data_IF_998008709235
#
_entry.id   IF_998008709235
#
_cell.length_a   1.000
_cell.length_b   1.000
_cell.length_c   1.000
_cell.angle_alpha   90.00
_cell.angle_beta   90.00
_cell.angle_gamma   90.00
#
_symmetry.space_group_name_H-M   'P 1'
#
loop_
_entity.id
_entity.type
_entity.pdbx_description
1 polymer ?
#
# COMPACT_ATOMS: atom_id res chain seq x y z
N UNK A 1 -7.27 -19.03 -6.91
CA UNK A 1 -5.98 -18.47 -7.25
C UNK A 1 -4.94 -18.63 -6.52
N UNK A 2 -4.23 -19.38 -5.64
CA UNK A 2 -3.40 -19.39 -4.62
C UNK A 2 -1.95 -19.24 -5.21
N UNK A 3 -2.00 -17.66 -4.45
CA UNK A 3 -0.51 -17.14 -4.14
C UNK A 3 0.58 -18.33 -4.11
N UNK A 4 1.29 -18.74 -4.99
CA UNK A 4 2.56 -19.22 -4.96
C UNK A 4 3.01 -17.99 -3.32
N UNK A 5 3.33 -18.78 -2.45
CA UNK A 5 4.04 -18.43 -1.25
C UNK A 5 5.11 -17.90 -1.75
N UNK A 6 6.01 -16.68 -1.58
CA UNK A 6 6.94 -16.50 -1.98
C UNK A 6 7.99 -17.15 -1.28
N UNK A 7 8.97 -17.67 -1.28
CA UNK A 7 9.84 -18.50 -1.06
C UNK A 7 10.57 -18.03 0.52
N UNK A 8 10.18 -16.34 0.55
CA UNK A 8 10.92 -15.55 2.07
C UNK A 8 9.26 -16.24 2.83
N UNK A 9 8.30 -16.35 3.15
CA UNK A 9 6.86 -16.42 3.17
C UNK A 9 7.63 -17.90 3.69
N UNK A 10 7.97 -18.80 3.35
CA UNK A 10 8.59 -20.09 3.30
C UNK A 10 9.49 -20.29 4.49
N UNK A 11 10.68 -19.67 4.23
CA UNK A 11 11.46 -19.63 5.01
C UNK A 11 11.46 -18.89 6.24
N UNK A 12 10.22 -18.21 6.13
CA UNK A 12 9.67 -17.35 7.36
C UNK A 12 9.15 -18.17 8.48
N UNK A 13 8.24 -18.82 7.72
CA UNK A 13 6.81 -20.21 8.07
C UNK A 13 8.09 -21.17 8.87
N UNK A 14 8.85 -21.74 8.60
CA UNK A 14 10.56 -22.58 8.77
C UNK A 14 10.73 -21.94 10.03
N UNK A 15 11.28 -20.89 10.14
CA UNK A 15 11.57 -20.24 10.89
C UNK A 15 10.83 -19.99 12.39
N UNK A 16 9.83 -19.69 11.80
CA UNK A 16 8.93 -19.18 12.94
C UNK A 16 8.20 -20.38 14.00
N UNK A 17 8.15 -21.60 13.02
CA UNK A 17 8.10 -22.84 13.77
C UNK A 17 9.08 -23.24 14.67
N UNK A 18 10.13 -23.21 14.67
CA UNK A 18 11.42 -23.72 15.41
C UNK A 18 11.30 -22.33 16.19
N UNK A 19 11.15 -21.48 16.41
CA UNK A 19 11.23 -20.43 17.48
C UNK A 19 9.88 -20.74 18.34
N UNK A 20 8.88 -21.08 17.72
CA UNK A 20 7.54 -21.56 18.64
C UNK A 20 7.78 -22.66 19.60
N UNK A 21 8.56 -24.18 19.25
CA UNK A 21 9.08 -25.30 19.25
C UNK A 21 9.68 -24.88 21.04
N UNK A 22 11.13 -23.62 20.70
CA UNK A 22 11.51 -23.51 21.61
C UNK A 22 10.93 -22.75 23.03
N UNK A 23 10.05 -21.93 22.44
CA UNK A 23 9.23 -21.75 23.71
C UNK A 23 8.41 -22.09 24.04
N UNK A 24 8.07 -23.67 23.93
CA UNK A 24 6.93 -24.39 24.14
C UNK A 24 5.62 -24.38 23.95
N UNK A 25 5.51 -23.81 22.09
CA UNK A 25 4.05 -23.22 21.96
C UNK A 25 3.47 -24.82 21.72
N UNK A 26 2.11 -25.00 21.25
CA UNK A 26 1.95 -26.22 20.10
C UNK A 26 2.23 -25.28 18.28
N UNK A 27 2.58 -25.90 17.95
CA UNK A 27 2.54 -25.69 16.56
C UNK A 27 1.38 -25.71 15.70
N UNK A 28 0.96 -25.30 14.55
CA UNK A 28 -0.42 -25.15 14.18
C UNK A 28 0.27 -26.05 12.53
N UNK A 29 -0.61 -26.53 12.36
CA UNK A 29 -0.18 -27.61 10.72
C UNK A 29 -0.16 -26.20 9.74
N UNK A 30 0.67 -26.86 9.07
CA UNK A 30 1.36 -25.72 7.59
C UNK A 30 0.41 -24.99 7.21
N UNK A 31 -0.76 -25.40 6.96
CA UNK A 31 -1.72 -24.94 6.04
C UNK A 31 -2.53 -23.76 6.72
N UNK A 32 -2.56 -24.08 8.09
CA UNK A 32 -3.07 -22.87 9.23
C UNK A 32 -2.09 -22.44 9.96
N UNK A 33 -0.74 -22.53 9.68
CA UNK A 33 -0.33 -21.67 10.65
C UNK A 33 -0.15 -20.17 9.90
N UNK A 34 -0.67 -19.26 10.88
CA UNK A 34 -0.65 -17.66 10.57
C UNK A 34 1.06 -16.94 10.32
N UNK A 35 1.22 -15.72 9.75
CA UNK A 35 1.90 -15.27 9.50
C UNK A 35 2.23 -14.19 10.24
N UNK A 36 1.21 -13.86 10.42
CA UNK A 36 1.03 -12.60 11.73
C UNK A 36 -0.17 -13.70 12.90
N UNK A 37 0.67 -13.44 14.09
CA UNK A 37 0.42 -14.35 15.07
C UNK A 37 0.15 -13.39 16.42
N UNK A 38 -0.60 -13.84 17.16
CA UNK A 38 -1.09 -13.20 18.80
C UNK A 38 -1.28 -14.48 19.88
N UNK A 39 -0.16 -14.66 20.99
CA UNK A 39 0.00 -15.36 22.19
C UNK A 39 -1.49 -15.47 22.60
N UNK A 40 -2.03 -16.45 22.26
CA UNK A 40 -3.30 -16.48 23.44
C UNK A 40 -3.57 -17.22 24.57
N UNK A 41 -3.51 -16.55 26.06
CA UNK A 41 -2.96 -17.10 27.43
C UNK A 41 -4.21 -18.02 27.32
N UNK A 42 -5.25 -17.92 27.38
CA UNK A 42 -6.18 -18.80 28.03
C UNK A 42 -6.22 -20.46 27.36
N UNK A 43 -5.57 -20.53 26.13
CA UNK A 43 -5.13 -21.79 25.17
C UNK A 43 -3.99 -21.96 25.23
N UNK A 44 -3.06 -21.24 25.23
CA UNK A 44 -1.46 -21.17 25.15
C UNK A 44 -1.41 -21.90 24.07
N UNK A 45 -1.76 -21.17 23.21
CA UNK A 45 -1.39 -20.97 21.63
C UNK A 45 -1.14 -20.38 20.75
N UNK A 46 -0.77 -20.09 19.93
CA UNK A 46 -0.45 -18.91 18.59
C UNK A 46 -1.66 -18.82 17.69
N UNK A 47 -2.31 -17.57 17.90
CA UNK A 47 -3.23 -18.14 17.41
C UNK A 47 -3.70 -16.29 16.30
N UNK A 48 -4.58 -16.53 14.94
CA UNK A 48 -4.58 -15.36 14.45
C UNK A 48 -4.68 -14.27 15.05
N UNK A 49 -3.60 -12.82 14.22
CA UNK A 49 -4.10 -11.53 14.71
C UNK A 49 -5.56 -11.02 14.54
N UNK A 50 -5.92 -10.34 15.31
CA UNK A 50 -7.22 -9.12 15.15
C UNK A 50 -6.81 -8.57 13.83
N UNK A 51 -7.88 -8.50 12.94
CA UNK A 51 -8.10 -7.83 12.07
C UNK A 51 -7.87 -6.11 12.31
N UNK A 52 -8.19 -5.89 13.90
CA UNK A 52 -8.16 -4.20 14.26
C UNK A 52 -7.12 -3.87 14.88
N UNK A 53 -6.37 -4.61 14.78
CA UNK A 53 -4.88 -4.84 15.90
C UNK A 53 -4.30 -3.81 14.99
N UNK A 54 -3.93 -3.57 13.46
CA UNK A 54 -3.42 -2.48 13.13
C UNK A 54 -4.05 -0.98 13.34
N UNK A 55 -5.17 -1.03 13.71
CA UNK A 55 -5.69 0.65 14.12
C UNK A 55 -5.82 0.76 15.65
N UNK A 56 -6.05 -0.48 16.68
CA UNK A 56 -5.21 -0.11 17.53
C UNK A 56 -3.73 0.25 17.82
N UNK A 57 -2.94 -0.57 16.90
CA UNK A 57 -1.56 0.18 17.12
C UNK A 57 -1.64 1.57 17.00
N UNK A 58 -2.08 1.81 15.44
CA UNK A 58 -2.15 3.43 15.05
C UNK A 58 -2.78 4.02 16.12
N UNK A 59 -3.76 3.90 16.70
CA UNK A 59 -4.60 4.70 17.91
C UNK A 59 -3.06 4.86 19.25
N UNK A 60 -2.68 3.66 19.25
CA UNK A 60 -1.56 3.98 20.58
C UNK A 60 -0.43 4.45 19.88
N UNK A 61 0.08 4.67 18.49
CA UNK A 61 0.83 5.87 18.10
C UNK A 61 0.33 7.22 18.28
N UNK A 62 -0.41 7.29 18.15
CA UNK A 62 -1.04 8.99 17.79
C UNK A 62 -1.56 9.65 19.20
N UNK A 63 -1.45 8.46 20.37
CA UNK A 63 -1.38 9.11 21.71
C UNK A 63 0.22 9.15 22.60
N UNK A 64 0.87 8.49 21.22
CA UNK A 64 2.55 8.99 21.87
C UNK A 64 3.10 10.52 20.90
N UNK A 65 2.19 10.73 19.88
CA UNK A 65 2.48 11.86 19.00
C UNK A 65 1.08 12.68 18.29
N UNK A 66 0.62 13.37 19.68
CA UNK A 66 -0.51 13.84 19.84
C UNK A 66 -0.70 15.18 18.44
N UNK A 67 0.80 15.36 17.92
CA UNK A 67 0.66 16.70 16.84
C UNK A 67 0.52 16.44 15.76
N UNK A 68 0.85 15.09 15.50
CA UNK A 68 0.47 14.62 14.16
C UNK A 68 -0.99 14.29 13.70
N UNK A 69 -0.42 14.70 11.96
CA UNK A 69 -1.97 14.68 11.71
C UNK A 69 -2.42 13.11 11.18
N UNK A 70 -3.45 12.63 11.88
CA UNK A 70 -4.35 11.73 11.87
C UNK A 70 -5.14 10.87 10.57
N UNK A 71 -4.35 9.96 10.18
CA UNK A 71 -4.74 8.65 9.20
C UNK A 71 -4.91 7.69 9.74
N UNK A 72 -6.08 6.91 8.86
CA UNK A 72 -6.55 5.36 9.33
C UNK A 72 -5.80 4.81 8.26
N UNK A 73 -5.62 3.10 8.68
CA UNK A 73 -5.04 2.13 7.91
C UNK A 73 -5.38 1.98 6.33
N UNK A 74 -6.52 2.69 6.07
CA UNK A 74 -7.29 2.41 4.84
C UNK A 74 -6.17 3.46 4.12
N UNK A 75 -6.01 4.42 4.47
CA UNK A 75 -5.44 5.73 4.01
C UNK A 75 -3.53 5.46 3.42
N UNK A 76 -2.80 4.52 4.21
CA UNK A 76 -1.69 3.34 3.66
C UNK A 76 -2.27 2.84 1.97
N UNK A 77 -3.53 2.30 1.86
CA UNK A 77 -3.56 2.02 0.68
C UNK A 77 -3.86 2.90 -0.43
N UNK A 78 -4.64 3.67 -0.24
CA UNK A 78 -4.94 5.24 -0.88
C UNK A 78 -3.74 5.73 -0.97
N UNK A 79 -2.31 5.91 -0.74
CA UNK A 79 -0.92 6.20 -0.29
C UNK A 79 -0.21 5.37 -1.62
N UNK A 80 -0.63 3.94 -1.43
CA UNK A 80 0.01 3.32 -2.65
C UNK A 80 -0.59 3.00 -3.90
N UNK A 81 -1.85 3.77 -4.18
CA UNK A 81 -2.61 3.52 -5.06
C UNK A 81 -2.12 4.72 -5.72
N UNK A 82 -1.69 6.04 -5.40
CA UNK A 82 -1.34 7.28 -5.45
C UNK A 82 0.09 7.25 -5.73
N UNK A 83 1.13 6.25 -5.40
CA UNK A 83 2.17 6.08 -6.16
C UNK A 83 2.53 5.65 -7.02
N UNK A 84 1.74 4.28 -7.11
CA UNK A 84 1.92 3.77 -8.33
C UNK A 84 1.21 4.62 -9.91
N UNK A 85 0.39 5.10 -9.56
CA UNK A 85 -0.16 5.97 -10.96
C UNK A 85 0.84 7.19 -10.95
N UNK A 86 1.58 7.82 -9.98
CA UNK A 86 2.31 8.58 -10.16
C UNK A 86 3.73 8.09 -11.14
N UNK A 87 3.69 6.99 -10.78
CA UNK A 87 5.08 5.52 -11.91
C UNK A 87 4.45 5.50 -12.97
N UNK A 88 3.53 6.10 -13.23
CA UNK A 88 3.01 5.78 -14.49
C UNK A 88 2.29 4.23 -14.86
N UNK A 89 1.73 3.74 -13.53
CA UNK A 89 1.02 1.93 -13.72
C UNK A 89 -0.27 2.83 -14.40
N UNK A 90 -0.65 1.86 -15.25
CA UNK A 90 -1.88 1.91 -15.81
C UNK A 90 -2.92 1.48 -14.64
N UNK A 91 -4.30 2.02 -14.39
CA UNK A 91 -5.56 1.87 -14.54
C UNK A 91 -5.55 0.20 -13.96
N UNK A 92 -5.35 -0.41 -14.38
CA UNK A 92 -5.52 -2.35 -15.18
C UNK A 92 -4.95 -2.89 -14.14
N UNK A 93 -3.20 -2.56 -13.89
CA UNK A 93 -1.89 -2.70 -12.95
C UNK A 93 -2.11 -2.18 -11.81
N UNK A 94 -2.77 -1.02 -11.73
CA UNK A 94 -3.06 -0.61 -10.25
C UNK A 94 -4.32 -1.96 -9.52
N UNK A 95 -4.97 -2.03 -10.21
CA UNK A 95 -6.70 -3.36 -10.00
C UNK A 95 -5.76 -3.96 -9.75
N UNK A 96 -4.92 -5.17 -10.66
CA UNK A 96 -4.76 -6.35 -10.34
C UNK A 96 -3.75 -6.38 -9.00
N UNK A 97 -2.48 -4.96 -8.91
CA UNK A 97 -2.27 -5.38 -7.94
C UNK A 97 -2.57 -4.89 -6.23
N UNK A 98 -3.92 -4.21 -6.60
CA UNK A 98 -4.44 -3.95 -5.06
C UNK A 98 -5.33 -5.18 -4.70
N UNK A 99 -5.57 -5.66 -5.40
CA UNK A 99 -7.14 -6.69 -5.68
C UNK A 99 -8.46 -6.00 -5.50
N UNK A 100 -9.27 -6.61 -5.89
CA UNK A 100 -10.35 -6.44 -6.55
C UNK A 100 -11.29 -5.51 -5.72
N UNK A 101 -11.46 -5.12 -4.76
CA UNK A 101 -12.39 -4.72 -3.76
C UNK A 101 -13.19 -3.43 -3.38
N UNK A 102 -11.97 -2.69 -3.93
CA UNK A 102 -12.91 -1.42 -4.19
C UNK A 102 -12.26 -0.20 -5.58
N UNK A 103 -12.57 -0.85 -6.82
CA UNK A 103 -13.18 -0.02 -7.95
C UNK A 103 -13.00 1.67 -7.74
N UNK A 104 -14.20 1.99 -6.85
CA UNK A 104 -14.71 3.37 -6.24
C UNK A 104 -13.67 4.42 -5.84
N UNK A 105 -12.98 3.56 -4.68
CA UNK A 105 -12.13 4.43 -4.17
C UNK A 105 -11.02 4.57 -4.96
N UNK A 106 -10.86 3.33 -5.59
CA UNK A 106 -9.26 3.50 -6.56
C UNK A 106 -9.39 4.65 -8.12
N UNK A 107 -11.14 4.78 -8.26
CA UNK A 107 -11.29 5.73 -9.28
C UNK A 107 -11.47 7.20 -8.75
N UNK A 108 -11.81 7.35 -7.51
CA UNK A 108 -11.87 8.84 -7.34
C UNK A 108 -10.18 9.27 -7.33
N UNK A 109 -9.67 8.46 -6.61
CA UNK A 109 -7.81 8.72 -7.04
C UNK A 109 -7.72 9.43 -7.95
N UNK A 110 -8.00 8.16 -8.90
CA UNK A 110 -7.37 8.28 -10.53
C UNK A 110 -7.91 9.51 -11.02
N UNK A 111 -9.03 9.68 -10.69
CA UNK A 111 -9.67 11.32 -11.79
C UNK A 111 -8.66 12.18 -11.13
N UNK A 112 -8.03 12.41 -9.44
CA UNK A 112 -7.84 13.75 -9.03
C UNK A 112 -6.12 13.43 -10.10
N UNK A 113 -5.80 12.54 -9.78
CA UNK A 113 -4.19 12.31 -10.04
C UNK A 113 -3.97 12.51 -11.49
N UNK A 114 -5.04 12.11 -12.54
CA UNK A 114 -5.50 12.11 -13.73
C UNK A 114 -5.64 13.87 -14.30
N UNK A 115 -6.34 14.33 -13.44
CA UNK A 115 -6.22 15.94 -13.77
C UNK A 115 -5.67 16.49 -13.28
N UNK A 116 -4.97 16.14 -12.28
CA UNK A 116 -3.57 17.17 -11.96
C UNK A 116 -2.28 16.72 -13.02
N UNK A 117 -2.08 15.56 -13.80
CA UNK A 117 -1.14 15.16 -15.10
C UNK A 117 -1.62 16.49 -16.00
N UNK A 118 -2.99 16.66 -16.10
CA UNK A 118 -3.14 16.80 -17.72
C UNK A 118 -3.36 18.16 -17.35
N UNK A 119 -3.57 19.14 -16.46
CA UNK A 119 -3.30 20.35 -16.11
C UNK A 119 -1.61 20.68 -16.09
N UNK A 120 -0.67 19.70 -15.38
CA UNK A 120 0.62 19.89 -15.66
C UNK A 120 1.14 19.79 -17.00
N UNK A 121 0.83 18.86 -17.58
CA UNK A 121 1.15 18.64 -19.40
C UNK A 121 -0.07 19.93 -20.00
N UNK A 122 -1.08 20.55 -19.53
CA UNK A 122 -1.49 22.08 -20.28
C UNK A 122 -0.47 23.07 -19.89
N UNK A 123 -0.14 23.34 -18.83
CA UNK A 123 1.26 24.27 -18.46
C UNK A 123 2.25 23.62 -19.16
N UNK A 124 2.82 22.81 -19.42
CA UNK A 124 3.75 22.60 -20.14
C UNK A 124 3.72 22.93 -21.88
N UNK A 125 2.33 22.40 -22.47
CA UNK A 125 2.68 22.53 -23.66
C UNK A 125 2.38 24.19 -23.68
N UNK A 126 1.40 25.15 -22.72
CA UNK A 126 1.72 27.15 -23.04
C UNK A 126 2.79 27.11 -23.17
N UNK A 127 3.54 26.09 -22.01
CA UNK A 127 4.91 27.54 -22.16
C UNK A 127 5.56 27.19 -23.26
N UNK A 128 5.89 25.39 -23.84
CA UNK A 128 6.34 25.44 -25.29
C UNK A 128 6.21 26.12 -26.60
N UNK A 129 4.68 27.06 -26.69
CA UNK A 129 4.04 27.30 -27.87
C UNK A 129 4.36 28.47 -27.40
N UNK A 130 4.30 29.44 -26.34
CA UNK A 130 4.68 30.60 -26.19
C UNK A 130 6.13 30.95 -26.26
N UNK A 131 7.18 29.67 -26.02
CA UNK A 131 8.78 30.12 -26.86
C UNK A 131 8.70 29.83 -27.76
N UNK A 132 8.25 29.17 -28.76
CA UNK A 132 8.38 28.29 -30.01
C UNK A 132 7.45 29.57 -31.06
N UNK A 133 6.54 30.38 -30.56
CA UNK A 133 6.28 31.88 -31.19
C UNK A 133 7.16 32.80 -30.82
N UNK A 134 7.52 32.84 -29.99
CA UNK A 134 8.79 34.52 -29.48
C UNK A 134 9.90 33.96 -30.37
N UNK A 135 10.34 33.20 -30.54
CA UNK A 135 11.06 32.28 -31.68
C UNK A 135 11.53 32.79 -32.98
N UNK A 136 9.96 32.38 -33.54
CA UNK A 136 9.64 32.71 -34.35
C UNK A 136 9.59 34.32 -35.11
N UNK A 137 9.19 35.09 -34.00
CA UNK A 137 9.43 37.34 -33.89
C UNK A 137 10.95 36.76 -34.09
N UNK A 138 12.36 36.78 -33.77
CA UNK A 138 13.56 37.27 -33.39
C UNK A 138 14.19 36.47 -35.00
N UNK A 139 13.50 35.50 -35.74
CA UNK A 139 14.10 34.97 -36.96
C UNK A 139 13.44 35.80 -38.11
N UNK A 140 12.73 36.61 -38.11
CA UNK A 140 12.11 37.52 -39.10
C UNK A 140 12.46 38.86 -39.25
N UNK A 141 13.20 39.62 -38.40
CA UNK A 141 14.00 40.98 -38.86
C UNK A 141 15.56 40.47 -39.30
#
# INVERSE_FOLDING_TARGET
MYLQSSGEILQWKAKQQELYEEMGFKIAIEELQPVFTRFHQQKYEMTYMRESTPNDKLVAFYGRHPNLHRIKVHDFRHTHASLLFETGASLKDVQARLGHSDIKTTMDIYTHVTQTAREKLADQFKITLIFNQGVLFLLST
#
